data_IF_090982096924
#
_entry.id   IF_090982096924
#
_cell.length_a   1.000
_cell.length_b   1.000
_cell.length_c   1.000
_cell.angle_alpha   90.00
_cell.angle_beta   90.00
_cell.angle_gamma   90.00
#
_symmetry.space_group_name_H-M   'P 1'
#
loop_
_entity.id
_entity.type
_entity.pdbx_description
1 polymer ?
#
# COMPACT_ATOMS: atom_id res chain seq x y z
N UNK A 1 7.22 2.35 -18.61
CA UNK A 1 8.13 3.50 -17.37
C UNK A 1 9.84 2.11 -17.25
N UNK A 2 9.65 0.63 -17.03
CA UNK A 2 10.76 -0.04 -16.52
C UNK A 2 11.75 0.16 -17.67
N UNK A 3 10.92 -0.11 -19.11
CA UNK A 3 12.61 -0.20 -20.27
C UNK A 3 13.17 1.52 -20.72
N UNK A 4 12.30 2.74 -20.13
CA UNK A 4 13.04 3.82 -19.73
C UNK A 4 13.73 4.16 -18.67
N UNK A 5 13.91 3.53 -17.73
CA UNK A 5 14.52 4.01 -16.68
C UNK A 5 15.99 2.82 -16.80
N UNK A 6 15.69 2.20 -17.52
CA UNK A 6 17.05 0.49 -18.02
C UNK A 6 17.58 1.46 -18.75
N UNK A 7 17.14 2.35 -20.06
CA UNK A 7 18.08 3.26 -20.70
C UNK A 7 18.87 4.63 -20.33
N UNK A 8 17.89 4.93 -19.29
CA UNK A 8 18.60 6.37 -18.31
C UNK A 8 19.79 5.67 -17.40
N UNK A 9 19.35 4.89 -16.92
CA UNK A 9 20.72 3.97 -15.79
C UNK A 9 21.96 3.37 -17.22
N UNK A 10 21.18 2.97 -18.03
CA UNK A 10 22.10 2.45 -18.88
C UNK A 10 23.17 3.35 -20.01
N UNK A 11 22.36 4.37 -20.38
CA UNK A 11 23.32 5.75 -20.90
C UNK A 11 23.35 7.25 -20.24
N UNK A 12 22.70 7.27 -19.37
CA UNK A 12 22.91 8.15 -18.14
C UNK A 12 23.34 8.32 -17.22
N UNK A 13 24.12 6.95 -16.53
CA UNK A 13 24.30 6.89 -15.43
C UNK A 13 25.45 7.85 -14.67
N UNK A 14 26.52 8.67 -14.98
CA UNK A 14 27.42 9.28 -14.83
C UNK A 14 26.31 10.46 -14.08
N UNK A 15 25.54 10.92 -14.80
CA UNK A 15 24.62 12.30 -14.83
C UNK A 15 23.92 11.85 -13.65
N UNK A 16 22.75 10.78 -13.90
CA UNK A 16 22.13 10.59 -12.71
C UNK A 16 22.91 10.29 -11.09
N UNK A 17 24.09 9.71 -11.07
CA UNK A 17 24.47 9.40 -10.06
C UNK A 17 25.34 10.78 -9.27
N UNK A 18 25.32 11.79 -10.18
CA UNK A 18 25.91 13.06 -10.21
C UNK A 18 24.75 13.90 -9.34
N UNK A 19 23.61 13.69 -9.83
CA UNK A 19 22.51 14.40 -9.32
C UNK A 19 22.31 13.46 -8.47
N UNK A 20 21.99 12.57 -8.16
CA UNK A 20 21.69 11.83 -6.72
C UNK A 20 23.11 12.34 -5.51
N UNK A 21 24.13 12.34 -5.92
CA UNK A 21 24.85 13.03 -4.66
C UNK A 21 24.62 14.35 -4.50
N UNK A 22 24.12 15.13 -5.35
CA UNK A 22 24.08 16.23 -5.11
C UNK A 22 22.99 16.46 -3.94
N UNK A 23 21.55 15.64 -4.34
CA UNK A 23 20.63 15.81 -3.99
C UNK A 23 20.92 15.09 -2.49
N UNK A 24 22.04 13.97 -1.75
CA UNK A 24 22.04 13.74 -0.75
C UNK A 24 23.09 14.99 -0.16
N UNK A 25 23.71 15.36 -0.41
CA UNK A 25 24.59 16.32 0.09
C UNK A 25 23.78 17.83 0.38
N UNK A 26 22.50 18.02 -0.34
CA UNK A 26 21.48 19.26 0.03
C UNK A 26 20.33 19.02 0.30
N UNK A 27 20.02 18.18 1.70
CA UNK A 27 18.60 17.18 1.22
C UNK A 27 17.65 18.54 1.34
N UNK A 28 17.65 20.28 2.12
CA UNK A 28 16.95 21.04 2.73
C UNK A 28 17.11 21.83 1.06
N UNK A 29 17.46 21.99 0.43
CA UNK A 29 17.36 23.68 -1.10
C UNK A 29 18.09 22.55 -1.83
N UNK A 30 18.06 21.02 -2.79
CA UNK A 30 18.19 20.56 -3.72
C UNK A 30 17.84 21.17 -4.95
N UNK A 31 16.25 21.40 -4.60
CA UNK A 31 15.58 22.19 -5.92
C UNK A 31 16.37 23.66 -7.03
N UNK A 32 16.88 23.88 -6.10
CA UNK A 32 17.78 24.94 -6.38
C UNK A 32 19.38 24.98 -6.58
N UNK A 33 20.03 23.93 -5.47
CA UNK A 33 21.86 23.75 -5.25
C UNK A 33 21.95 22.69 -6.13
N UNK A 34 20.94 21.58 -6.61
CA UNK A 34 21.38 20.98 -7.51
C UNK A 34 20.55 21.21 -9.22
N UNK A 35 20.58 22.26 -9.51
CA UNK A 35 19.68 22.34 -10.82
C UNK A 35 20.30 22.61 -12.25
N UNK A 36 21.94 22.37 -11.89
CA UNK A 36 22.87 22.04 -12.80
C UNK A 36 22.56 20.97 -13.47
N UNK A 37 23.05 19.52 -12.51
CA UNK A 37 22.76 18.57 -12.54
C UNK A 37 22.21 17.60 -12.91
N UNK A 38 20.59 18.48 -12.64
CA UNK A 38 18.92 18.34 -13.32
C UNK A 38 19.44 18.05 -14.43
N UNK A 39 19.52 19.48 -14.99
CA UNK A 39 19.58 20.29 -16.24
C UNK A 39 20.71 19.32 -17.48
N UNK A 40 21.50 18.51 -16.34
CA UNK A 40 22.61 17.70 -17.14
C UNK A 40 22.07 16.18 -17.50
N UNK A 41 21.29 15.50 -16.58
CA UNK A 41 20.80 14.54 -16.38
C UNK A 41 19.31 14.59 -17.32
N UNK A 42 19.01 15.44 -17.49
CA UNK A 42 17.94 15.48 -18.21
C UNK A 42 17.92 15.84 -19.46
N UNK A 43 19.31 16.55 -20.38
CA UNK A 43 20.00 16.65 -21.46
C UNK A 43 20.42 15.18 -21.92
N UNK A 44 20.90 14.41 -20.96
CA UNK A 44 21.33 13.23 -21.41
C UNK A 44 20.03 12.13 -21.55
N UNK A 45 19.53 12.19 -21.23
CA UNK A 45 18.05 11.51 -21.49
C UNK A 45 17.36 12.25 -22.79
N UNK A 46 17.15 13.26 -22.80
CA UNK A 46 16.07 13.54 -24.27
C UNK A 46 17.59 13.33 -25.87
N UNK A 47 18.85 13.05 -25.30
CA UNK A 47 19.85 12.50 -26.41
C UNK A 47 19.99 11.10 -26.45
N UNK A 48 19.56 10.24 -25.52
CA UNK A 48 19.84 8.99 -25.51
C UNK A 48 18.68 8.10 -25.03
N UNK A 49 17.94 8.46 -24.52
CA UNK A 49 16.28 7.73 -24.33
C UNK A 49 15.27 7.43 -25.07
N UNK A 50 14.93 6.70 -25.88
CA UNK A 50 14.37 6.99 -27.22
C UNK A 50 12.69 7.31 -27.20
N UNK A 51 12.33 7.16 -25.60
CA UNK A 51 10.71 7.36 -25.19
C UNK A 51 11.00 9.16 -24.47
N UNK A 52 12.29 9.32 -24.03
CA UNK A 52 11.96 10.84 -23.77
C UNK A 52 12.27 11.83 -25.46
N UNK A 53 13.23 11.10 -25.99
CA UNK A 53 13.07 11.81 -27.21
C UNK A 53 11.66 11.82 -27.98
N UNK A 54 10.91 10.78 -28.38
CA UNK A 54 9.56 10.99 -28.55
C UNK A 54 8.37 11.66 -27.79
N UNK A 55 8.25 11.65 -27.00
CA UNK A 55 7.61 12.38 -25.80
C UNK A 55 8.62 13.96 -26.37
N UNK A 56 9.77 14.34 -26.36
CA UNK A 56 10.17 15.86 -26.11
C UNK A 56 9.66 16.15 -27.71
N UNK A 57 9.84 15.41 -28.69
CA UNK A 57 9.50 15.65 -29.99
C UNK A 57 7.87 15.89 -30.29
N UNK A 58 7.30 15.33 -29.46
CA UNK A 58 5.77 15.37 -29.90
C UNK A 58 4.67 16.28 -28.61
N UNK A 59 5.41 16.56 -27.60
CA UNK A 59 4.78 17.39 -26.52
C UNK A 59 5.48 18.47 -26.05
N UNK A 60 6.37 18.94 -26.78
CA UNK A 60 7.28 20.05 -26.24
C UNK A 60 6.34 20.98 -25.79
N UNK A 61 5.20 21.68 -26.87
CA UNK A 61 4.12 22.45 -26.17
C UNK A 61 3.78 22.28 -25.05
N UNK A 62 3.13 21.19 -24.34
CA UNK A 62 2.14 20.83 -23.57
C UNK A 62 3.13 21.00 -22.48
N UNK A 63 4.01 20.37 -22.67
CA UNK A 63 5.56 20.63 -21.48
C UNK A 63 5.94 21.41 -21.31
N UNK A 64 6.15 22.44 -22.52
CA UNK A 64 6.84 23.79 -21.93
C UNK A 64 5.26 24.83 -21.62
N UNK A 65 3.69 24.62 -21.46
CA UNK A 65 2.46 25.18 -20.94
C UNK A 65 2.33 24.39 -19.27
N UNK A 66 3.17 23.36 -19.29
CA UNK A 66 2.91 23.05 -17.43
C UNK A 66 4.05 23.45 -16.72
N UNK A 67 5.28 23.75 -17.36
CA UNK A 67 6.24 23.63 -16.91
C UNK A 67 5.96 25.73 -16.44
N UNK A 68 5.38 26.30 -17.47
CA UNK A 68 5.13 27.43 -17.11
C UNK A 68 4.44 27.79 -16.40
N UNK A 69 2.92 26.88 -15.74
CA UNK A 69 2.35 27.02 -15.11
C UNK A 69 3.04 26.93 -13.46
N UNK A 70 3.73 26.00 -13.50
CA UNK A 70 4.36 25.38 -12.41
C UNK A 70 5.47 26.65 -12.22
N UNK A 71 5.80 27.64 -13.12
CA UNK A 71 7.07 28.59 -12.77
C UNK A 71 6.01 29.87 -11.72
N UNK A 72 4.88 30.06 -12.65
CA UNK A 72 3.80 30.76 -11.48
C UNK A 72 3.40 30.63 -10.54
N UNK A 73 2.95 29.28 -10.09
CA UNK A 73 1.73 28.61 -9.42
C UNK A 73 3.04 27.69 -7.94
N UNK A 74 4.31 28.44 -8.11
CA UNK A 74 5.20 27.88 -7.24
C UNK A 74 5.00 27.27 -5.67
N UNK A 75 3.99 28.17 -4.94
CA UNK A 75 3.49 27.93 -3.80
C UNK A 75 2.18 27.15 -3.59
N UNK A 76 1.51 27.13 -4.82
CA UNK A 76 0.48 25.84 -5.10
C UNK A 76 -0.12 25.67 -6.49
N UNK A 77 0.83 24.47 -6.65
CA UNK A 77 1.28 23.79 -7.68
C UNK A 77 -0.08 23.24 -8.19
N UNK A 78 -1.11 22.82 -7.14
CA UNK A 78 -2.19 22.39 -7.72
C UNK A 78 -3.53 22.96 -8.58
N UNK A 79 -2.84 24.38 -8.83
CA UNK A 79 -3.90 25.01 -9.81
C UNK A 79 -3.48 24.64 -11.27
N UNK A 80 -2.15 23.83 -11.54
CA UNK A 80 -1.55 23.30 -12.54
C UNK A 80 -1.92 21.98 -13.10
N UNK A 81 -3.29 21.70 -13.09
CA UNK A 81 -3.59 20.16 -12.62
C UNK A 81 -4.15 19.57 -14.29
N UNK A 82 -4.72 21.08 -15.00
CA UNK A 82 -5.23 20.81 -16.29
C UNK A 82 -3.75 20.98 -17.24
N UNK A 83 -2.85 21.23 -17.06
CA UNK A 83 -2.05 21.36 -17.51
C UNK A 83 -1.20 19.63 -17.65
N UNK A 84 -1.24 19.82 -16.38
CA UNK A 84 -0.71 17.87 -15.65
C UNK A 84 -1.06 17.22 -16.46
N UNK A 85 -2.97 17.07 -16.88
CA UNK A 85 -3.54 16.23 -17.72
C UNK A 85 -3.44 16.13 -19.16
N UNK A 86 -2.96 17.56 -19.71
CA UNK A 86 -3.01 17.53 -21.06
C UNK A 86 -1.43 16.95 -21.29
N UNK A 87 -0.16 17.08 -20.13
CA UNK A 87 1.06 16.67 -20.40
C UNK A 87 0.80 15.02 -20.42
N UNK A 88 0.08 14.63 -19.41
CA UNK A 88 -0.12 13.01 -19.16
C UNK A 88 -0.47 12.77 -20.56
N UNK A 89 -1.44 13.21 -21.50
CA UNK A 89 -2.52 12.18 -22.49
C UNK A 89 -1.53 12.78 -23.55
N UNK A 90 -0.76 13.59 -23.54
CA UNK A 90 0.08 13.52 -24.85
C UNK A 90 1.27 12.64 -24.78
N UNK A 91 1.81 12.18 -23.53
CA UNK A 91 3.10 11.23 -23.30
C UNK A 91 2.34 10.30 -23.49
N UNK A 92 1.28 9.76 -23.13
CA UNK A 92 0.67 8.41 -23.43
C UNK A 92 0.34 8.42 -25.15
N UNK A 93 -0.37 8.95 -25.65
CA UNK A 93 -0.26 9.49 -27.23
C UNK A 93 1.24 8.69 -27.74
N UNK A 94 1.76 9.85 -27.21
CA UNK A 94 3.57 10.07 -28.09
C UNK A 94 4.36 8.08 -27.71
N UNK A 95 3.73 7.18 -26.39
CA UNK A 95 3.98 6.31 -26.08
C UNK A 95 3.35 5.13 -27.09
N UNK A 96 2.75 5.44 -28.53
CA UNK A 96 1.93 4.74 -29.33
C UNK A 96 1.24 3.33 -28.33
N UNK A 97 0.64 3.71 -27.37
CA UNK A 97 -0.27 3.24 -26.35
C UNK A 97 -1.59 3.33 -26.94
N UNK A 98 -2.44 2.47 -27.68
CA UNK A 98 -3.81 2.14 -27.69
C UNK A 98 -4.61 2.90 -27.10
N UNK A 99 -5.37 3.45 -26.37
CA UNK A 99 -6.38 3.55 -25.63
C UNK A 99 -7.54 2.27 -26.15
N UNK A 100 -7.56 1.42 -25.13
CA UNK A 100 -8.38 0.64 -24.83
C UNK A 100 -10.02 1.19 -25.09
N UNK A 101 -10.84 0.53 -26.12
CA UNK A 101 -12.10 0.95 -25.76
C UNK A 101 -12.82 1.57 -24.59
N UNK A 102 -12.45 0.41 -23.37
CA UNK A 102 -12.98 0.75 -22.28
C UNK A 102 -11.85 1.93 -21.17
N UNK A 103 -12.18 2.87 -21.03
CA UNK A 103 -11.41 4.21 -20.60
C UNK A 103 -10.99 3.16 -18.95
N UNK A 104 -9.81 3.33 -18.42
CA UNK A 104 -9.43 3.32 -17.34
C UNK A 104 -10.54 4.22 -16.67
N UNK A 105 -11.17 3.66 -15.71
CA UNK A 105 -12.14 4.97 -15.07
C UNK A 105 -11.29 5.53 -13.85
N UNK A 106 -10.44 6.56 -14.90
CA UNK A 106 -10.18 7.71 -14.29
C UNK A 106 -11.23 8.60 -14.26
N UNK A 107 -12.27 8.63 -13.16
CA UNK A 107 -13.53 9.78 -13.15
C UNK A 107 -12.98 10.81 -13.66
N UNK A 108 -13.76 11.48 -14.72
CA UNK A 108 -13.71 12.95 -14.92
C UNK A 108 -15.24 13.63 -14.44
N UNK A 109 -14.28 13.54 -12.87
CA UNK A 109 -14.69 14.75 -11.94
C UNK A 109 -13.63 14.32 -10.72
N UNK A 110 -13.60 15.23 -9.92
CA UNK A 110 -13.30 14.98 -8.27
C UNK A 110 -14.87 14.99 -7.58
N UNK A 111 -15.29 13.47 -7.93
CA UNK A 111 -15.81 12.77 -7.16
C UNK A 111 -15.03 12.48 -6.33
N UNK A 112 -14.23 12.30 -5.11
CA UNK A 112 -13.74 11.46 -4.13
C UNK A 112 -14.52 10.04 -4.42
N UNK A 113 -13.89 9.18 -4.97
CA UNK A 113 -14.22 7.89 -4.64
C UNK A 113 -14.26 7.65 -3.04
N UNK A 114 -15.42 7.66 -2.18
CA UNK A 114 -15.05 7.72 -0.68
C UNK A 114 -15.04 6.32 -0.62
N UNK A 115 -14.11 5.77 0.31
CA UNK A 115 -14.08 4.03 1.08
C UNK A 115 -15.44 3.26 0.92
N UNK A 116 -16.40 4.27 1.14
CA UNK A 116 -17.79 3.71 0.99
C UNK A 116 -18.22 2.61 -0.15
N UNK A 117 -17.58 3.15 -1.28
CA UNK A 117 -18.06 2.71 -2.77
C UNK A 117 -17.40 1.42 -2.68
N UNK A 118 -16.79 0.63 -1.80
CA UNK A 118 -15.86 -0.45 -1.66
C UNK A 118 -16.22 -1.12 -0.55
N UNK A 119 -17.77 -1.32 -0.17
CA UNK A 119 -18.35 -1.64 1.07
C UNK A 119 -18.32 -3.45 0.33
N UNK A 120 -18.10 -4.21 1.09
CA UNK A 120 -18.56 -5.69 0.86
C UNK A 120 -20.52 -5.38 1.42
N UNK A 121 -21.22 -5.61 0.57
CA UNK A 121 -22.65 -5.55 0.95
C UNK A 121 -22.78 -6.57 1.56
N UNK A 122 -22.77 -7.75 1.47
CA UNK A 122 -23.09 -8.82 2.23
C UNK A 122 -22.02 -9.29 3.57
N UNK A 123 -21.64 -8.53 3.82
CA UNK A 123 -20.70 -8.19 5.14
C UNK A 123 -21.24 -7.80 6.09
N UNK A 124 -21.17 -7.82 7.43
CA UNK A 124 -21.54 -6.80 8.41
C UNK A 124 -20.73 -5.03 8.24
N UNK A 125 -21.49 -4.27 8.60
CA UNK A 125 -20.63 -2.81 8.04
C UNK A 125 -19.42 -2.36 8.67
N UNK A 126 -18.74 -1.60 7.82
CA UNK A 126 -17.41 -1.67 8.07
C UNK A 126 -16.14 -2.75 7.45
N UNK A 127 -16.43 -3.29 6.72
CA UNK A 127 -16.13 -4.05 5.80
C UNK A 127 -15.91 -3.49 4.43
N UNK A 128 -14.71 -3.45 3.73
CA UNK A 128 -13.99 -3.09 2.85
C UNK A 128 -13.23 -3.70 1.77
N UNK A 129 -13.16 -3.90 0.54
CA UNK A 129 -12.27 -4.31 -0.41
C UNK A 129 -12.05 -3.76 -1.52
N UNK A 130 -11.12 -4.15 -2.48
CA UNK A 130 -10.30 -3.33 -3.40
C UNK A 130 -9.84 -4.08 -3.77
N UNK A 131 -9.97 -4.74 -5.35
CA UNK A 131 -8.89 -5.28 -5.46
C UNK A 131 -8.19 -4.41 -6.85
N UNK A 132 -6.86 -4.82 -7.09
CA UNK A 132 -5.97 -3.95 -7.95
C UNK A 132 -5.53 -2.78 -6.80
N UNK A 133 -5.31 -2.75 -5.85
CA UNK A 133 -5.26 -1.49 -5.50
C UNK A 133 -3.74 -0.89 -5.62
N UNK A 134 -2.52 -1.94 -5.82
CA UNK A 134 -1.79 -1.77 -6.31
C UNK A 134 -1.26 -2.53 -7.98
N UNK A 135 -0.11 -1.68 -8.32
CA UNK A 135 0.13 -2.34 -9.58
C UNK A 135 0.76 -3.81 -9.33
N UNK A 136 0.97 -4.30 -10.47
CA UNK A 136 2.24 -5.64 -10.08
C UNK A 136 3.74 -5.13 -10.19
N UNK A 137 4.03 -3.74 -10.38
CA UNK A 137 4.98 -2.94 -10.24
C UNK A 137 5.67 -2.82 -8.85
N UNK A 138 4.20 -2.35 -8.38
CA UNK A 138 4.36 -2.14 -6.97
C UNK A 138 4.45 -3.32 -5.85
N UNK A 139 3.57 -4.26 -6.72
CA UNK A 139 3.78 -5.57 -6.11
C UNK A 139 5.23 -6.17 -5.85
N UNK A 140 5.87 -5.98 -7.20
CA UNK A 140 7.56 -6.39 -7.59
C UNK A 140 8.39 -5.78 -6.22
N UNK A 141 7.88 -4.58 -6.58
CA UNK A 141 8.97 -3.50 -5.39
C UNK A 141 8.77 -3.85 -4.13
N UNK A 142 7.88 -4.23 -3.56
CA UNK A 142 7.30 -4.08 -2.06
C UNK A 142 7.86 -5.71 -1.72
N UNK A 143 7.53 -6.22 -2.96
CA UNK A 143 8.15 -8.05 -2.19
C UNK A 143 10.15 -8.11 -2.34
N UNK A 144 10.57 -7.79 -3.31
CA UNK A 144 12.08 -7.41 -2.77
C UNK A 144 12.17 -6.68 -1.88
N UNK A 145 11.74 -5.92 -1.82
CA UNK A 145 11.86 -4.78 -0.24
C UNK A 145 11.73 -5.28 1.00
N UNK A 146 10.53 -6.33 1.05
CA UNK A 146 10.39 -7.53 2.19
C UNK A 146 11.26 -8.26 2.51
N UNK A 147 11.82 -8.87 0.97
CA UNK A 147 12.59 -10.06 1.20
C UNK A 147 14.81 -9.65 1.25
N UNK A 148 14.65 -8.19 0.81
CA UNK A 148 15.85 -7.82 1.11
C UNK A 148 15.66 -7.29 2.82
N UNK A 149 15.10 -7.51 3.70
CA UNK A 149 14.93 -6.80 4.92
C UNK A 149 16.08 -7.91 5.72
N UNK A 150 16.97 -7.13 6.32
CA UNK A 150 18.11 -8.63 7.27
C UNK A 150 17.46 -9.35 8.15
N UNK A 151 18.05 -10.52 8.27
CA UNK A 151 17.82 -11.65 9.37
C UNK A 151 16.96 -11.18 10.41
N UNK A 152 17.58 -10.48 11.02
CA UNK A 152 16.85 -9.78 12.44
C UNK A 152 15.43 -9.77 12.18
N UNK A 153 15.18 -9.07 11.65
CA UNK A 153 13.57 -8.42 11.26
C UNK A 153 12.57 -9.54 10.84
N UNK A 154 13.04 -10.76 10.70
CA UNK A 154 12.39 -12.03 10.43
C UNK A 154 11.71 -12.98 12.06
N UNK A 155 11.23 -12.33 12.44
CA UNK A 155 11.16 -13.53 13.34
C UNK A 155 9.82 -15.07 13.26
N UNK A 156 10.63 -16.26 13.44
CA UNK A 156 9.75 -17.17 13.11
C UNK A 156 8.79 -17.57 14.20
N UNK A 157 7.34 -18.03 14.05
CA UNK A 157 6.65 -18.16 14.49
C UNK A 157 6.30 -19.59 14.29
N UNK A 158 5.27 -20.14 14.99
CA UNK A 158 4.58 -21.77 14.73
C UNK A 158 4.81 -22.18 13.62
N UNK A 159 3.88 -21.22 12.65
CA UNK A 159 3.33 -22.11 11.51
C UNK A 159 3.23 -20.72 10.37
N UNK A 160 4.28 -19.26 10.75
CA UNK A 160 4.76 -18.38 9.58
C UNK A 160 5.95 -17.79 9.96
N UNK A 161 6.68 -16.78 9.28
CA UNK A 161 7.18 -15.76 9.65
C UNK A 161 6.53 -14.26 10.27
N UNK A 162 6.98 -13.10 10.72
CA UNK A 162 6.58 -11.93 10.77
C UNK A 162 8.09 -10.71 10.66
N UNK A 163 7.51 -9.66 10.16
CA UNK A 163 8.51 -8.18 10.22
C UNK A 163 7.91 -7.86 10.97
N UNK A 164 8.27 -6.86 11.82
CA UNK A 164 7.87 -5.45 12.35
C UNK A 164 8.34 -4.16 11.98
N UNK A 165 7.11 -3.27 11.67
CA UNK A 165 8.00 -1.65 11.13
C UNK A 165 7.30 -0.87 11.85
N UNK A 166 7.80 0.07 12.53
CA UNK A 166 7.04 1.57 12.66
C UNK A 166 7.30 1.37 13.96
N UNK A 167 7.96 0.57 14.74
CA UNK A 167 7.80 0.69 16.58
C UNK A 167 8.14 -0.99 16.69
N UNK A 168 8.19 -1.13 18.37
CA UNK A 168 7.61 -2.05 19.30
C UNK A 168 6.22 -1.40 19.79
N UNK A 169 5.09 -1.97 19.69
CA UNK A 169 3.98 -1.86 20.50
C UNK A 169 4.73 -2.41 22.38
N UNK A 170 4.11 -1.78 22.87
CA UNK A 170 4.57 -2.32 24.49
C UNK A 170 3.24 -1.77 25.05
N UNK A 171 2.56 -2.46 26.05
CA UNK A 171 1.20 -2.45 26.78
C UNK A 171 0.33 -1.70 25.79
N UNK A 172 -0.01 -0.52 26.34
CA UNK A 172 -1.02 0.44 25.83
C UNK A 172 -0.32 1.52 24.75
N UNK A 173 1.25 1.42 24.76
CA UNK A 173 2.06 2.06 24.19
C UNK A 173 2.85 1.69 22.39
N UNK A 174 3.54 2.04 22.17
CA UNK A 174 4.66 1.73 20.94
C UNK A 174 6.01 2.78 21.15
N UNK A 175 7.15 2.26 21.19
CA UNK A 175 8.11 2.71 21.04
C UNK A 175 8.42 2.92 19.58
N UNK A 176 8.20 4.28 19.16
CA UNK A 176 7.67 4.91 17.79
C UNK A 176 9.27 4.63 17.20
N UNK A 177 9.42 4.18 15.60
CA UNK A 177 10.25 4.04 14.83
C UNK A 177 9.68 4.62 13.81
N UNK A 178 10.07 5.70 12.62
CA UNK A 178 9.53 5.88 11.34
C UNK A 178 9.53 4.53 10.35
N UNK A 179 7.95 4.60 9.40
CA UNK A 179 7.90 3.65 8.66
C UNK A 179 8.91 3.91 7.18
N UNK A 180 9.75 2.89 6.73
CA UNK A 180 10.62 3.26 5.81
C UNK A 180 9.70 3.50 5.00
N UNK A 181 10.37 4.18 3.84
CA UNK A 181 9.64 5.04 2.61
C UNK A 181 9.37 3.46 1.50
N UNK A 182 10.05 2.79 1.28
CA UNK A 182 9.52 1.52 0.64
C UNK A 182 7.72 1.50 1.09
N UNK A 183 7.39 1.29 2.40
CA UNK A 183 6.02 0.99 2.57
C UNK A 183 5.21 1.97 2.71
N UNK A 184 6.17 3.30 2.80
CA UNK A 184 5.37 4.50 3.06
C UNK A 184 4.72 5.28 1.70
N UNK A 185 5.51 5.26 0.12
CA UNK A 185 5.46 5.66 -0.99
C UNK A 185 4.64 5.43 -1.90
N UNK A 186 4.55 3.81 -1.76
CA UNK A 186 3.60 3.40 -2.84
C UNK A 186 2.10 3.16 -2.05
N UNK A 187 2.15 3.43 -1.03
CA UNK A 187 0.77 3.06 0.01
C UNK A 187 -0.41 4.19 0.32
N UNK A 188 0.68 5.28 1.32
CA UNK A 188 0.10 6.46 2.01
C UNK A 188 -0.88 7.43 1.00
N UNK A 189 -0.44 7.55 0.03
CA UNK A 189 -0.82 8.45 -1.04
C UNK A 189 -2.35 7.92 -1.35
N UNK A 190 -2.30 6.45 -1.71
CA UNK A 190 -3.70 6.05 -2.11
C UNK A 190 -4.79 5.48 -0.66
N UNK A 191 -4.46 5.63 0.45
CA UNK A 191 -4.39 5.13 1.78
C UNK A 191 -5.26 6.85 2.21
N UNK A 192 -4.88 8.01 1.87
CA UNK A 192 -5.17 9.11 2.08
C UNK A 192 -5.83 9.50 1.34
N UNK A 193 -5.68 9.27 0.07
CA UNK A 193 -7.07 9.56 -1.14
C UNK A 193 -8.69 8.71 -0.77
N UNK A 194 -8.15 7.34 -0.29
CA UNK A 194 -9.81 6.52 0.29
C UNK A 194 -10.14 7.38 1.63
N UNK A 195 -9.29 8.17 2.40
CA UNK A 195 -9.28 8.28 3.67
C UNK A 195 -9.72 6.94 4.91
N UNK A 196 -8.99 6.25 4.53
CA UNK A 196 -8.71 5.23 5.21
C UNK A 196 -8.95 5.36 6.71
N UNK A 197 -8.17 5.83 6.68
CA UNK A 197 -7.72 6.43 8.43
C UNK A 197 -8.70 7.46 8.90
N UNK A 198 -9.61 7.99 8.94
CA UNK A 198 -10.23 9.45 8.82
C UNK A 198 -10.76 9.21 10.18
N UNK A 199 -11.47 8.40 10.87
CA UNK A 199 -12.01 7.45 12.00
C UNK A 199 -11.06 8.04 13.04
N UNK A 200 -9.48 7.58 12.80
CA UNK A 200 -8.66 7.92 13.77
C UNK A 200 -8.38 9.02 14.23
N UNK A 201 -8.75 9.35 15.75
CA UNK A 201 -8.36 10.23 16.34
C UNK A 201 -6.96 11.03 16.59
N UNK A 202 -6.11 10.61 16.57
CA UNK A 202 -4.21 10.83 16.92
C UNK A 202 -4.07 11.33 15.62
N UNK A 203 -4.48 10.26 14.49
CA UNK A 203 -3.62 10.46 12.91
C UNK A 203 -4.48 10.07 11.88
N UNK A 204 -4.01 10.66 10.71
CA UNK A 204 -4.56 10.35 9.55
C UNK A 204 -3.76 9.04 8.97
N UNK A 205 -2.69 8.73 9.30
CA UNK A 205 -1.65 7.79 8.51
C UNK A 205 -1.32 6.76 9.72
N UNK A 206 -0.96 5.96 9.23
CA UNK A 206 -0.29 4.56 9.70
C UNK A 206 1.07 5.20 10.24
N UNK A 207 1.08 4.47 11.48
CA UNK A 207 2.25 4.22 12.28
C UNK A 207 3.24 2.88 12.31
N UNK A 208 2.56 2.18 11.92
CA UNK A 208 2.94 0.55 12.19
C UNK A 208 2.40 -0.15 11.13
N UNK A 209 3.23 -0.69 11.19
CA UNK A 209 3.31 -2.43 9.89
C UNK A 209 3.76 -3.52 10.12
N UNK A 210 2.91 -4.32 10.39
CA UNK A 210 3.31 -5.89 10.47
C UNK A 210 3.19 -6.47 9.28
N UNK A 211 4.47 -6.72 8.67
CA UNK A 211 4.47 -8.28 7.30
C UNK A 211 3.89 -9.23 7.87
N UNK A 212 3.18 -10.21 7.40
CA UNK A 212 3.31 -11.76 7.46
C UNK A 212 3.48 -12.42 6.37
N UNK A 213 4.59 -13.33 5.95
CA UNK A 213 4.31 -14.31 5.09
C UNK A 213 4.00 -15.72 5.60
N UNK A 214 3.28 -16.28 4.38
CA UNK A 214 2.29 -17.53 4.32
C UNK A 214 2.98 -18.66 3.71
N UNK A 215 3.39 -19.15 3.27
CA UNK A 215 3.50 -20.54 2.58
C UNK A 215 2.28 -21.34 2.22
N UNK A 216 2.48 -22.17 0.96
CA UNK A 216 1.45 -23.12 0.90
C UNK A 216 1.24 -24.13 2.61
N UNK A 217 0.22 -24.55 2.55
CA UNK A 217 -0.29 -24.92 3.83
C UNK A 217 0.01 -24.13 5.30
N UNK A 218 0.25 -22.88 5.30
CA UNK A 218 0.38 -22.05 6.08
C UNK A 218 -0.72 -21.51 6.48
N UNK A 219 -0.95 -21.19 7.78
CA UNK A 219 -2.07 -20.22 8.44
C UNK A 219 -2.19 -19.65 9.40
N UNK A 220 -3.47 -18.92 10.62
CA UNK A 220 -3.26 -18.64 11.65
C UNK A 220 -4.53 -18.51 12.17
N UNK A 221 -4.34 -19.57 13.27
CA UNK A 221 -5.68 -19.20 13.92
C UNK A 221 -6.77 -18.15 14.28
N UNK A 222 -7.84 -18.34 14.68
CA UNK A 222 -8.54 -17.52 14.87
C UNK A 222 -8.72 -16.41 15.97
N UNK A 223 -7.93 -14.83 15.45
CA UNK A 223 -7.50 -14.22 16.76
C UNK A 223 -7.98 -12.27 16.00
N UNK A 224 -7.66 -11.78 17.27
CA UNK A 224 -8.27 -10.02 16.45
C UNK A 224 -6.59 -9.67 16.98
N UNK A 225 -6.65 -7.99 16.16
CA UNK A 225 -5.52 -7.12 16.36
C UNK A 225 -5.19 -6.96 17.57
N UNK A 226 -6.28 -6.87 18.47
CA UNK A 226 -6.08 -6.13 19.97
C UNK A 226 -6.53 -4.91 20.07
N UNK A 227 -6.81 -4.44 21.19
CA UNK A 227 -7.47 -3.04 21.09
C UNK A 227 -6.31 -1.66 21.06
N UNK A 228 -5.28 -2.02 20.80
CA UNK A 228 -4.54 -0.86 20.55
C UNK A 228 -4.53 -0.25 19.17
N UNK A 229 -4.99 -0.70 18.10
CA UNK A 229 -5.29 -0.78 16.99
C UNK A 229 -6.28 -0.39 16.10
N UNK A 230 -7.68 -0.28 17.53
CA UNK A 230 -8.92 0.30 16.88
C UNK A 230 -8.62 1.85 16.63
N UNK A 231 -9.56 2.09 15.33
CA UNK A 231 -10.78 1.68 14.73
C UNK A 231 -10.45 1.01 13.54
N UNK A 232 -9.52 0.88 13.20
CA UNK A 232 -8.96 0.77 11.55
C UNK A 232 -7.98 -0.26 11.32
N UNK A 233 -8.09 -1.31 10.64
CA UNK A 233 -7.29 -1.86 10.08
C UNK A 233 -7.20 -2.20 8.54
N UNK A 234 -5.46 -2.04 8.07
CA UNK A 234 -5.52 -1.56 6.33
C UNK A 234 -4.75 -2.71 5.93
N UNK A 235 -5.53 -3.94 5.11
CA UNK A 235 -4.05 -4.84 5.00
C UNK A 235 -4.46 -4.95 3.28
N UNK A 236 -2.81 -4.67 3.00
CA UNK A 236 -2.60 -4.83 1.37
C UNK A 236 -2.00 -6.08 1.11
N UNK A 237 -2.24 -7.04 0.09
CA UNK A 237 -2.41 -8.67 0.17
C UNK A 237 -1.19 -8.80 -1.29
N UNK A 238 -0.16 -9.16 -1.51
CA UNK A 238 0.85 -10.00 -2.32
C UNK A 238 0.89 -11.08 -2.45
N UNK A 239 1.55 -11.37 -3.28
CA UNK A 239 2.07 -12.92 -3.93
C UNK A 239 0.94 -14.03 -4.07
N UNK A 240 0.17 -14.66 -3.45
CA UNK A 240 -0.78 -15.42 -3.38
C UNK A 240 -1.68 -14.95 -2.74
N UNK A 241 -3.50 -15.49 -3.36
CA UNK A 241 -4.50 -15.36 -2.57
C UNK A 241 -5.02 -16.07 -1.40
N UNK A 242 -4.94 -15.84 -0.31
CA UNK A 242 -5.80 -16.54 0.70
C UNK A 242 -7.57 -16.40 0.76
N UNK A 243 -8.04 -17.35 1.18
CA UNK A 243 -9.41 -17.31 2.33
C UNK A 243 -9.00 -16.84 3.10
N UNK A 244 -9.85 -15.44 3.68
CA UNK A 244 -9.81 -15.30 5.50
C UNK A 244 -11.29 -15.56 5.81
N UNK A 245 -11.49 -16.51 7.11
CA UNK A 245 -12.50 -16.12 7.76
C UNK A 245 -12.61 -15.95 8.90
N UNK A 246 -14.00 -15.52 8.91
CA UNK A 246 -14.29 -14.72 9.98
C UNK A 246 -15.51 -15.32 11.13
N UNK A 247 -15.04 -15.15 12.35
CA UNK A 247 -15.94 -16.23 13.15
C UNK A 247 -16.34 -15.28 14.28
N UNK A 248 -17.74 -15.40 14.67
CA UNK A 248 -18.61 -14.82 15.59
C UNK A 248 -17.60 -14.54 16.98
N UNK A 249 -17.66 -13.66 17.59
CA UNK A 249 -17.16 -13.64 18.96
C UNK A 249 -18.39 -14.27 19.92
N UNK A 250 -18.06 -15.77 20.68
CA UNK A 250 -19.47 -15.89 21.38
C UNK A 250 -18.90 -14.77 22.81
N UNK A 251 -20.38 -13.70 22.73
CA UNK A 251 -20.27 -13.19 24.38
C UNK A 251 -20.35 -14.47 25.33
N UNK A 252 -19.37 -13.92 26.47
CA UNK A 252 -19.22 -14.86 27.63
C UNK A 252 -20.88 -15.03 28.70
N UNK A 253 -21.53 -15.02 28.05
CA UNK A 253 -22.99 -15.05 28.70
C UNK A 253 -23.63 -16.23 28.11
N UNK A 254 -22.71 -17.94 28.45
CA UNK A 254 -24.31 -18.91 28.14
C UNK A 254 -23.63 -20.26 28.43
N UNK A 255 -23.58 -21.29 29.81
CA UNK A 255 -23.11 -22.25 29.68
C UNK A 255 -22.03 -23.22 28.98
N UNK A 256 -20.96 -23.25 29.91
CA UNK A 256 -19.74 -24.54 29.56
C UNK A 256 -20.00 -26.08 29.11
N UNK A 257 -21.20 -26.15 28.43
CA UNK A 257 -21.11 -27.36 27.70
C UNK A 257 -21.15 -27.64 26.31
N UNK A 258 -20.35 -26.57 25.56
CA UNK A 258 -19.83 -27.12 24.23
C UNK A 258 -18.23 -26.49 23.94
N UNK A 259 -17.52 -27.41 23.79
CA UNK A 259 -15.74 -26.64 24.11
C UNK A 259 -15.20 -26.36 23.26
N UNK A 260 -15.89 -26.93 21.74
CA UNK A 260 -15.09 -26.36 20.29
C UNK A 260 -15.83 -25.29 19.50
N UNK A 261 -14.99 -24.42 19.28
CA UNK A 261 -14.84 -23.65 18.07
C UNK A 261 -15.97 -22.03 17.93
N UNK A 262 -15.78 -21.01 18.00
CA UNK A 262 -16.02 -19.79 17.36
C UNK A 262 -16.74 -20.19 16.22
N UNK A 263 -18.41 -20.07 16.08
CA UNK A 263 -18.58 -20.46 14.74
C UNK A 263 -18.19 -19.20 13.85
N UNK A 264 -17.89 -19.98 12.33
CA UNK A 264 -17.96 -19.33 11.21
C UNK A 264 -18.72 -18.58 11.30
N UNK A 265 -18.61 -17.46 10.07
CA UNK A 265 -19.77 -16.31 10.32
C UNK A 265 -19.76 -16.37 8.66
N UNK A 266 -18.50 -16.23 8.15
CA UNK A 266 -18.51 -16.06 6.22
C UNK A 266 -16.90 -15.83 6.54
N UNK A 267 -16.81 -16.20 5.35
CA UNK A 267 -15.22 -15.81 4.36
C UNK A 267 -14.98 -14.74 3.34
N UNK A 268 -13.87 -14.14 3.23
CA UNK A 268 -13.25 -13.53 2.01
C UNK A 268 -12.17 -14.00 0.99
N UNK A 269 -12.47 -13.79 0.01
CA UNK A 269 -11.63 -13.99 -1.31
C UNK A 269 -10.65 -12.74 -0.70
N UNK A 270 -9.50 -12.91 -0.59
CA UNK A 270 -8.33 -11.99 -0.99
C UNK A 270 -7.07 -12.20 -1.59
N UNK A 271 -7.66 -11.62 -2.70
CA UNK A 271 -6.45 -11.74 -4.17
C UNK A 271 -5.08 -10.77 -3.97
N UNK A 272 -3.94 -11.48 -4.37
CA UNK A 272 -2.77 -10.19 -4.80
C UNK A 272 -3.03 -9.21 -5.41
N UNK A 273 -2.61 -7.62 -4.55
CA UNK A 273 -2.51 -6.16 -4.99
C UNK A 273 -4.05 -5.82 -4.47
N UNK A 274 -4.42 -6.47 -3.71
CA UNK A 274 -5.82 -5.96 -2.93
C UNK A 274 -5.29 -5.31 -1.69
N UNK A 275 -6.89 -4.31 -1.32
CA UNK A 275 -7.08 -3.50 -0.31
C UNK A 275 -8.10 -4.28 -0.07
N UNK A 276 -7.83 -4.72 1.63
CA UNK A 276 -8.48 -5.05 2.93
C UNK A 276 -8.60 -4.07 3.88
N UNK A 277 -10.05 -3.29 3.64
CA UNK A 277 -9.86 -2.35 5.21
C UNK A 277 -11.12 -3.24 6.12
N UNK A 278 -10.72 -2.85 7.61
CA UNK A 278 -11.78 -3.37 8.65
C UNK A 278 -12.07 -2.36 9.60
N UNK A 279 -13.18 -1.86 9.85
CA UNK A 279 -13.21 -1.07 10.86
C UNK A 279 -14.32 -1.13 11.92
N UNK A 280 -13.96 -0.86 12.85
CA UNK A 280 -15.41 -0.55 13.53
C UNK A 280 -15.81 -2.02 14.43
N UNK A 281 -17.19 -2.25 14.15
CA UNK A 281 -17.87 -3.73 15.10
C UNK A 281 -17.21 -4.58 14.26
N UNK A 282 -16.91 -4.53 13.42
CA UNK A 282 -16.37 -5.93 12.59
C UNK A 282 -14.79 -6.20 13.71
N UNK A 283 -14.16 -5.26 13.65
CA UNK A 283 -12.82 -4.99 14.43
C UNK A 283 -13.29 -5.86 16.04
N UNK A 284 -14.41 -5.73 16.69
CA UNK A 284 -14.48 -5.64 17.82
C UNK A 284 -15.33 -7.49 18.12
N UNK A 285 -15.96 -7.59 17.26
CA UNK A 285 -17.08 -8.84 17.40
C UNK A 285 -17.04 -10.04 16.59
N UNK A 286 -15.45 -9.82 15.73
CA UNK A 286 -15.08 -10.68 15.38
C UNK A 286 -13.59 -11.31 15.19
N UNK A 287 -13.68 -12.57 15.27
CA UNK A 287 -11.96 -12.98 15.46
C UNK A 287 -11.63 -13.46 13.45
N UNK A 288 -10.83 -13.28 13.04
CA UNK A 288 -10.40 -14.10 11.89
C UNK A 288 -9.27 -14.62 11.92
N UNK A 289 -8.89 -15.60 10.68
CA UNK A 289 -7.91 -16.64 10.89
C UNK A 289 -7.74 -17.22 9.26
N UNK A 290 -6.76 -17.23 9.06
CA UNK A 290 -6.39 -18.23 7.33
C UNK A 290 -6.05 -19.47 8.07
N UNK A 291 -7.29 -20.28 7.79
CA UNK A 291 -7.11 -22.26 7.73
C UNK A 291 -5.52 -22.88 6.94
N UNK A 292 -4.84 -23.44 7.46
CA UNK A 292 -3.59 -24.22 7.17
C UNK A 292 -4.26 -25.61 6.27
N UNK A 293 -3.99 -25.12 4.69
CA UNK A 293 -4.15 -25.23 3.29
C UNK A 293 -3.52 -25.44 2.60
N UNK A 294 -3.50 -26.43 1.29
CA UNK A 294 -2.35 -26.16 0.28
C UNK A 294 -3.57 -25.49 -1.01
N UNK A 295 -4.97 -25.43 -1.02
CA UNK A 295 -5.89 -25.15 -1.89
C UNK A 295 -7.25 -24.60 -1.41
N UNK A 296 -7.59 -23.76 -1.80
CA UNK A 296 -9.33 -23.29 -1.49
C UNK A 296 -10.14 -23.88 -2.45
N UNK A 297 -11.60 -24.01 -2.32
CA UNK A 297 -12.56 -24.56 -3.21
C UNK A 297 -13.37 -23.30 -2.82
N UNK A 298 -13.70 -22.24 -3.71
CA UNK A 298 -14.34 -21.31 -3.66
C UNK A 298 -15.74 -21.53 -3.45
N UNK A 299 -16.51 -23.03 -3.60
CA UNK A 299 -17.69 -23.07 -3.60
C UNK A 299 -18.17 -23.47 -2.75
N UNK A 300 -17.06 -24.21 -1.57
CA UNK A 300 -17.80 -24.54 -0.31
C UNK A 300 -17.45 -24.27 1.48
N UNK A 301 -17.53 -22.51 1.08
CA UNK A 301 -17.56 -21.41 1.90
C UNK A 301 -18.39 -20.63 1.22
N UNK A 302 -18.76 -19.64 3.09
CA UNK A 302 -20.21 -19.24 2.61
C UNK A 302 -18.67 -17.37 2.11
N UNK A 303 -18.21 -17.34 1.17
CA UNK A 303 -16.95 -16.41 0.30
C UNK A 303 -17.87 -15.46 -0.08
N UNK A 304 -18.19 -14.03 0.56
CA UNK A 304 -19.33 -13.26 0.34
C UNK A 304 -18.79 -12.26 -0.61
N UNK A 305 -17.31 -12.35 -0.94
CA UNK A 305 -17.36 -11.02 -1.82
C UNK A 305 -16.58 -12.11 -3.51
N UNK A 306 -17.11 -12.97 -3.19
CA UNK A 306 -16.70 -13.79 -5.15
C UNK A 306 -17.94 -14.47 -5.23
N UNK A 307 -19.22 -13.69 -5.43
CA UNK A 307 -20.24 -14.23 -6.01
C UNK A 307 -20.18 -14.71 -7.70
N UNK A 308 -20.96 -15.52 -7.48
CA UNK A 308 -20.94 -16.29 -9.42
C UNK A 308 -19.49 -17.02 -9.24
N UNK A 309 -18.87 -17.69 -8.59
CA UNK A 309 -17.49 -18.53 -9.33
C UNK A 309 -17.85 -19.72 -9.06
N UNK A 310 -17.50 -20.58 -10.23
CA UNK A 310 -18.35 -21.46 -10.53
C UNK A 310 -17.51 -23.11 -9.65
N UNK A 311 -17.59 -24.03 -8.84
CA UNK A 311 -16.41 -25.19 -8.44
C UNK A 311 -15.11 -25.17 -9.22
N UNK A 312 -14.20 -23.81 -8.82
CA UNK A 312 -12.74 -23.42 -8.85
C UNK A 312 -12.61 -23.87 -7.42
N UNK A 313 -11.64 -24.50 -7.90
CA UNK A 313 -10.40 -25.40 -6.75
C UNK A 313 -9.31 -24.40 -7.43
N UNK A 314 -8.30 -23.25 -6.42
CA UNK A 314 -7.18 -22.58 -6.78
C UNK A 314 -6.26 -22.73 -5.82
N UNK A 315 -5.15 -23.41 -6.35
CA UNK A 315 -3.45 -23.56 -5.10
C UNK A 315 -3.61 -22.12 -4.57
N UNK A 316 -2.84 -22.70 -3.55
CA UNK A 316 -2.48 -21.25 -2.70
C UNK A 316 -0.64 -21.28 -3.05
N UNK A 317 -0.05 -20.34 -3.15
CA UNK A 317 1.45 -19.83 -3.88
C UNK A 317 1.56 -19.03 -2.35
N UNK A 318 2.81 -18.53 -2.34
CA UNK A 318 3.17 -17.95 -0.69
C UNK A 318 2.75 -16.31 -1.51
N UNK A 319 2.20 -16.26 0.03
CA UNK A 319 1.54 -14.76 0.26
C UNK A 319 2.08 -14.23 1.04
N UNK A 320 2.55 -12.78 0.91
CA UNK A 320 3.01 -11.76 2.44
C UNK A 320 1.55 -10.76 2.45
N UNK A 321 1.34 -10.35 3.56
CA UNK A 321 0.87 -9.13 3.83
C UNK A 321 1.25 -8.39 4.82
N UNK A 322 0.78 -6.85 4.38
CA UNK A 322 1.17 -5.67 4.89
C UNK A 322 -0.15 -4.97 5.51
N UNK A 323 0.32 -4.99 7.13
CA UNK A 323 -0.89 -5.10 7.74
C UNK A 323 -0.76 -3.63 8.41
N UNK A 324 -1.41 -2.52 7.94
CA UNK A 324 -1.14 -0.98 8.18
C UNK A 324 -2.05 -0.44 9.60
N UNK A 325 -1.55 0.25 10.59
CA UNK A 325 -2.33 0.64 11.53
C UNK A 325 -1.62 1.21 12.28
N UNK A 326 -2.61 2.36 13.22
CA UNK A 326 -2.48 3.17 14.07
C UNK A 326 -2.31 2.69 15.33
N UNK A 327 -1.07 3.20 16.29
CA UNK A 327 -0.75 3.12 17.74
C UNK A 327 -1.00 4.56 18.19
N UNK A 328 -1.94 5.16 18.71
CA UNK A 328 -2.38 6.42 19.10
C UNK A 328 -1.53 6.54 19.90
N UNK A 329 -0.86 5.82 21.41
CA UNK A 329 -0.18 6.85 21.96
C UNK A 329 1.40 6.46 21.88
N UNK A 330 2.64 7.10 21.50
CA UNK A 330 3.47 6.66 21.06
C UNK A 330 4.57 7.65 22.19
N UNK A 331 5.77 6.72 22.41
CA UNK A 331 7.02 7.18 23.13
C UNK A 331 7.97 7.43 22.07
N UNK A 332 8.49 8.63 21.90
CA UNK A 332 9.58 8.76 21.17
C UNK A 332 11.08 8.94 21.82
N UNK A 333 12.22 8.18 21.62
CA UNK A 333 13.36 8.09 22.18
C UNK A 333 14.08 9.30 22.78
N UNK A 334 13.99 10.28 21.64
CA UNK A 334 14.36 11.89 21.34
C UNK A 334 14.17 13.00 22.36
N UNK A 335 12.81 12.43 23.38
CA UNK A 335 12.31 13.25 24.13
C UNK A 335 12.57 12.42 25.53
N UNK A 336 13.48 11.36 26.03
CA UNK A 336 13.95 11.32 27.56
C UNK A 336 15.14 11.48 27.72
N UNK A 337 15.92 11.98 26.68
CA UNK A 337 17.21 12.49 26.52
C UNK A 337 17.68 13.71 26.78
N UNK A 338 16.66 14.56 26.88
CA UNK A 338 17.06 16.06 26.80
C UNK A 338 16.05 16.44 27.90
N UNK A 339 15.48 15.70 29.36
CA UNK A 339 14.40 15.94 30.30
C UNK A 339 14.95 15.72 31.56
N UNK A 340 16.67 15.38 31.83
CA UNK A 340 16.98 15.20 32.71
C UNK A 340 17.45 16.83 33.23
N UNK A 341 16.87 17.46 33.69
CA UNK A 341 16.62 18.60 34.84
C UNK A 341 17.99 18.64 35.50
N UNK A 342 18.83 19.11 35.07
CA UNK A 342 20.16 19.09 36.49
C UNK A 342 19.74 20.50 37.28
#
# INVERSE_FOLDING_TARGET
MDQTLEEVVKYCSKQLDAYQRCIENNPQNWGVACSKYKTELNKCAEENVTEVKRVKAKCSSVISAFDNCLQKNQKDPDKCIEELKQLYQCTEEAAGRKLSSRPPAIADNKKFVDLSAYRIQSAPPSAYYIEEFISADEERVLLDKVYAAPKPKWVSLKNRRLQNWGGIPRDKSMLSEPLPSWLTEPIFPKLTFLKVFDKCAARKLPNHCLVNEYVSGQGIMPHEDGPLYYPTVATVSLGSHTVLDFYKHRFQNADQSNMDSNPLAFSLLIKPRSLLVLQDDLYKSYLHGIEERNKDVLSEKNIINAVDVEDIEIERGTRVSLTFRIVEKVINIKASLFNRKT
#
